data_IF_542393483346
#
_entry.id   IF_542393483346
#
_cell.length_a   1.000
_cell.length_b   1.000
_cell.length_c   1.000
_cell.angle_alpha   90.00
_cell.angle_beta   90.00
_cell.angle_gamma   90.00
#
_symmetry.space_group_name_H-M   'P 1'
#
loop_
_entity.id
_entity.type
_entity.pdbx_description
1 polymer ?
#
# COMPACT_ATOMS: atom_id res chain seq x y z
N UNK A 1 -13.72 -20.57 19.04
CA UNK A 1 -13.10 -19.64 17.69
C UNK A 1 -12.62 -18.46 18.58
N UNK A 2 -10.91 -18.72 18.32
CA UNK A 2 -10.06 -17.77 18.75
C UNK A 2 -9.79 -16.41 17.66
N UNK A 3 -10.17 -15.69 18.36
CA UNK A 3 -9.99 -14.32 17.49
C UNK A 3 -8.33 -13.45 17.59
N UNK A 4 -7.48 -13.99 16.78
CA UNK A 4 -6.01 -13.66 16.24
C UNK A 4 -6.31 -12.44 16.41
N UNK A 5 -6.11 -11.06 17.52
CA UNK A 5 -5.46 -10.02 17.58
C UNK A 5 -4.07 -10.18 16.98
N UNK A 6 -4.14 -9.97 15.67
CA UNK A 6 -2.70 -9.40 15.07
C UNK A 6 -2.08 -8.04 15.61
N UNK A 7 -2.85 -7.06 16.47
CA UNK A 7 -2.76 -5.73 16.31
C UNK A 7 -2.35 -5.47 17.73
N UNK A 8 -1.16 -5.35 18.46
CA UNK A 8 -0.77 -4.84 19.46
C UNK A 8 0.73 -4.85 19.20
N UNK A 9 1.84 -3.71 18.66
CA UNK A 9 2.84 -3.78 18.71
C UNK A 9 3.30 -2.03 18.99
N UNK A 10 3.30 -1.43 20.01
CA UNK A 10 3.69 -0.11 20.76
C UNK A 10 5.17 -0.21 20.79
N UNK A 11 5.71 0.34 20.10
CA UNK A 11 6.93 0.70 19.95
C UNK A 11 7.21 2.19 20.62
N UNK A 12 7.13 2.15 22.03
CA UNK A 12 7.81 2.81 22.48
C UNK A 12 9.88 3.48 22.72
N UNK A 13 10.05 3.74 21.67
CA UNK A 13 11.47 4.42 21.95
C UNK A 13 11.75 5.77 22.14
N UNK A 14 12.65 6.08 23.37
CA UNK A 14 13.04 6.85 24.01
C UNK A 14 14.21 7.72 22.81
N UNK A 15 13.02 8.76 22.04
CA UNK A 15 13.83 9.71 21.49
C UNK A 15 14.17 11.07 22.07
N UNK A 16 14.81 11.88 22.23
CA UNK A 16 15.39 13.36 22.00
C UNK A 16 13.72 13.51 21.19
N UNK A 17 13.64 15.12 21.93
CA UNK A 17 12.52 15.89 21.37
C UNK A 17 12.40 16.43 20.04
N UNK A 18 13.96 17.00 19.79
CA UNK A 18 14.52 17.39 18.13
C UNK A 18 14.40 16.19 17.22
N UNK A 19 14.66 14.95 17.60
CA UNK A 19 14.37 13.82 16.72
C UNK A 19 13.39 13.76 16.10
N UNK A 20 11.86 13.42 17.06
CA UNK A 20 11.30 13.28 17.19
C UNK A 20 9.92 13.97 16.36
N UNK A 21 10.10 15.40 16.24
CA UNK A 21 9.38 16.36 14.89
C UNK A 21 9.84 16.03 14.03
N UNK A 22 10.75 15.62 13.66
CA UNK A 22 12.15 15.33 12.58
C UNK A 22 11.42 14.61 12.02
N UNK A 23 11.09 13.29 12.58
CA UNK A 23 10.28 12.00 12.37
C UNK A 23 8.85 11.97 12.18
N UNK A 24 8.47 13.07 12.84
CA UNK A 24 6.57 12.98 12.53
C UNK A 24 6.44 14.26 11.19
N UNK A 25 7.37 14.85 10.79
CA UNK A 25 7.54 15.40 9.39
C UNK A 25 7.48 14.57 7.88
N UNK A 26 8.55 13.81 8.23
CA UNK A 26 8.84 13.22 6.76
C UNK A 26 7.95 11.44 7.03
N UNK A 27 7.23 11.15 7.83
CA UNK A 27 6.08 10.04 8.04
C UNK A 27 4.57 11.52 7.55
N UNK A 28 4.27 12.36 7.96
CA UNK A 28 3.51 13.02 7.27
C UNK A 28 3.65 13.27 5.79
N UNK A 29 4.56 13.58 5.06
CA UNK A 29 5.13 14.10 4.13
C UNK A 29 4.77 12.65 3.19
N UNK A 30 5.54 11.64 3.72
CA UNK A 30 5.47 10.23 3.22
C UNK A 30 3.46 9.95 3.18
N UNK A 31 2.81 10.18 3.99
CA UNK A 31 1.17 10.17 3.90
C UNK A 31 0.99 11.02 3.10
N UNK A 32 1.11 12.08 2.69
CA UNK A 32 0.67 13.28 2.16
C UNK A 32 0.94 12.50 -0.18
N UNK A 33 2.34 12.27 0.46
CA UNK A 33 2.76 11.17 -1.21
C UNK A 33 1.87 10.22 -1.33
N UNK A 34 1.63 9.16 -0.60
CA UNK A 34 0.82 8.16 -0.53
C UNK A 34 -0.59 8.67 -1.22
N UNK A 35 -1.08 9.50 -0.33
CA UNK A 35 -2.25 10.05 -0.69
C UNK A 35 -2.42 10.35 -1.58
N UNK A 36 -1.59 11.31 -2.46
CA UNK A 36 -1.91 12.20 -3.98
C UNK A 36 -1.89 10.71 -4.99
N UNK A 37 -0.83 10.15 -4.91
CA UNK A 37 -0.89 8.88 -5.93
C UNK A 37 -1.84 7.99 -5.77
N UNK A 38 -2.52 7.94 -4.68
CA UNK A 38 -4.10 7.30 -4.47
C UNK A 38 -4.97 8.05 -5.62
N UNK A 39 -5.26 9.32 -5.11
CA UNK A 39 -5.87 10.20 -5.60
C UNK A 39 -5.96 9.78 -7.13
N UNK A 40 -4.36 10.25 -7.32
CA UNK A 40 -4.16 10.00 -9.43
C UNK A 40 -3.90 8.58 -9.83
N UNK A 41 -4.34 7.67 -9.35
CA UNK A 41 -4.17 6.15 -9.78
C UNK A 41 -6.12 6.00 -9.76
N UNK A 42 -6.47 6.30 -8.83
CA UNK A 42 -8.02 6.81 -8.60
C UNK A 42 -8.66 7.13 -9.84
N UNK A 43 -8.32 8.50 -10.20
CA UNK A 43 -9.05 9.23 -10.94
C UNK A 43 -8.88 8.64 -12.50
N UNK A 44 -7.42 7.90 -12.55
CA UNK A 44 -7.09 7.30 -14.12
C UNK A 44 -8.10 6.08 -14.39
N UNK A 45 -8.20 5.67 -13.08
CA UNK A 45 -9.20 4.08 -13.66
C UNK A 45 -10.97 4.80 -13.53
N UNK A 46 -10.86 6.09 -13.56
CA UNK A 46 -11.93 6.62 -13.49
C UNK A 46 -13.09 6.57 -12.29
N UNK A 47 -12.64 6.14 -10.91
CA UNK A 47 -13.33 5.95 -9.75
C UNK A 47 -12.88 6.59 -8.77
N UNK A 48 -13.41 8.19 -9.16
CA UNK A 48 -12.45 9.21 -7.86
C UNK A 48 -13.58 9.49 -6.65
N UNK A 49 -14.92 8.87 -7.06
CA UNK A 49 -15.80 8.68 -5.58
C UNK A 49 -14.93 7.72 -4.56
N UNK A 50 -14.28 6.78 -4.95
CA UNK A 50 -13.41 5.92 -4.34
C UNK A 50 -12.44 6.90 -3.18
N UNK A 51 -12.41 8.19 -3.38
CA UNK A 51 -11.40 9.20 -2.78
C UNK A 51 -11.59 8.91 -1.23
N UNK A 52 -12.68 8.86 -0.94
CA UNK A 52 -13.64 8.59 0.55
C UNK A 52 -12.65 7.26 1.20
N UNK A 53 -12.29 6.42 0.45
CA UNK A 53 -11.45 5.01 1.06
C UNK A 53 -10.27 5.68 0.73
N UNK A 54 -9.23 6.90 0.52
CA UNK A 54 -7.99 7.18 0.41
C UNK A 54 -7.00 6.94 1.46
N UNK A 55 -7.97 7.55 2.80
CA UNK A 55 -7.15 7.39 4.14
C UNK A 55 -6.53 5.31 4.25
N UNK A 56 -7.91 5.02 4.46
CA UNK A 56 -7.31 3.35 4.94
C UNK A 56 -6.66 2.94 3.70
N UNK A 57 -6.59 3.03 2.45
CA UNK A 57 -5.59 3.14 1.37
C UNK A 57 -4.61 2.63 1.97
N UNK A 58 -4.21 4.35 2.11
CA UNK A 58 -3.04 5.22 2.60
C UNK A 58 -2.67 4.62 3.67
N UNK A 59 -2.81 4.57 4.49
CA UNK A 59 -2.80 3.33 6.02
C UNK A 59 -2.08 2.20 5.42
N UNK A 60 -3.26 1.26 4.64
CA UNK A 60 -2.78 0.21 4.25
C UNK A 60 -1.00 -0.22 3.48
N UNK A 61 -1.00 0.96 2.44
CA UNK A 61 0.02 1.31 1.98
C UNK A 61 1.37 0.97 2.78
N UNK A 62 1.50 2.32 3.63
CA UNK A 62 2.44 2.61 4.25
C UNK A 62 2.75 0.94 5.40
N UNK A 63 1.65 0.94 5.37
CA UNK A 63 2.29 -0.86 6.37
C UNK A 63 2.60 -1.36 5.92
N UNK A 64 2.58 -1.36 4.67
CA UNK A 64 2.52 -3.20 3.45
C UNK A 64 4.39 -2.34 2.91
N UNK A 65 4.41 -1.18 3.24
CA UNK A 65 5.89 -0.60 2.28
C UNK A 65 6.97 -0.78 3.83
N UNK A 66 6.60 -0.75 5.20
CA UNK A 66 7.11 -1.40 6.42
C UNK A 66 7.47 -2.35 6.14
N UNK A 67 6.97 -3.59 5.41
CA UNK A 67 7.20 -5.08 5.73
C UNK A 67 7.85 -5.60 4.61
N UNK A 68 7.99 -4.63 3.54
CA UNK A 68 8.83 -4.79 2.20
C UNK A 68 10.05 -4.24 2.86
N UNK A 69 10.75 -5.13 2.52
CA UNK A 69 12.76 -5.14 2.36
C UNK A 69 13.00 -3.48 2.16
N UNK A 70 13.52 -2.86 2.91
CA UNK A 70 13.84 -1.64 2.13
C UNK A 70 14.66 -1.73 0.22
N UNK A 71 14.97 -2.81 0.16
CA UNK A 71 15.46 -3.21 -1.22
C UNK A 71 14.59 -3.66 -2.15
N UNK A 72 13.48 -4.17 -2.00
CA UNK A 72 12.52 -4.71 -2.87
C UNK A 72 11.89 -3.67 -3.79
N UNK A 73 12.09 -4.25 -5.27
CA UNK A 73 11.67 -3.58 -6.31
C UNK A 73 10.38 -2.82 -6.04
N UNK A 74 9.76 -3.12 -5.52
CA UNK A 74 8.50 -2.71 -5.13
C UNK A 74 8.05 -1.92 -4.06
N UNK A 75 9.29 -1.30 -3.60
CA UNK A 75 9.29 -0.82 -2.29
C UNK A 75 8.77 0.73 -2.71
N UNK A 76 8.48 1.06 -3.74
CA UNK A 76 8.64 3.06 -4.56
C UNK A 76 6.75 2.86 -4.47
N UNK A 77 6.37 4.67 -3.73
CA UNK A 77 5.17 4.50 -3.69
C UNK A 77 4.41 4.69 -5.09
N UNK A 78 5.26 4.78 -6.17
CA UNK A 78 4.38 4.61 -7.17
C UNK A 78 4.16 3.15 -7.80
N UNK A 79 4.70 2.78 -7.82
CA UNK A 79 4.82 0.74 -7.85
C UNK A 79 3.92 0.30 -6.95
N UNK A 80 4.11 0.43 -5.59
CA UNK A 80 3.37 0.17 -4.47
C UNK A 80 1.45 -0.02 -4.83
N UNK A 81 1.27 1.37 -4.87
CA UNK A 81 0.54 2.18 -4.64
C UNK A 81 -1.22 1.53 -5.79
N UNK A 82 -0.39 1.30 -6.86
CA UNK A 82 -1.45 0.79 -8.03
C UNK A 82 -1.75 -0.32 -7.36
N UNK A 83 -0.71 -1.63 -6.68
CA UNK A 83 -0.80 -3.06 -6.81
C UNK A 83 -1.52 -2.73 -5.62
N UNK A 84 -1.57 -2.34 -4.41
CA UNK A 84 -2.41 -2.28 -2.99
C UNK A 84 -3.35 -2.01 -3.84
N UNK A 85 -4.17 -0.93 -4.76
CA UNK A 85 -5.22 -0.53 -4.97
C UNK A 85 -5.76 -1.71 -5.89
N UNK A 86 -5.45 -2.33 -6.84
CA UNK A 86 -5.80 -3.30 -7.66
C UNK A 86 -6.17 -4.53 -6.94
N UNK A 87 -5.36 -4.66 -5.45
CA UNK A 87 -5.59 -5.99 -4.83
C UNK A 87 -7.20 -5.52 -3.94
N UNK A 88 -7.86 -3.86 -3.20
CA UNK A 88 -8.22 -3.33 -2.82
C UNK A 88 -9.47 -3.58 -3.66
N UNK A 89 -9.83 -3.30 -4.74
CA UNK A 89 -10.51 -3.33 -5.74
C UNK A 89 -11.35 -4.37 -6.05
N UNK A 90 -10.52 -5.86 -5.85
CA UNK A 90 -10.60 -7.10 -6.69
C UNK A 90 -11.48 -7.89 -5.37
N UNK A 91 -11.05 -7.56 -4.15
CA UNK A 91 -11.54 -7.90 -3.14
C UNK A 91 -12.90 -7.37 -2.74
N UNK A 92 -13.01 -6.43 -2.67
CA UNK A 92 -14.29 -5.68 -3.00
C UNK A 92 -15.00 -5.49 -4.33
N UNK A 93 -14.46 -6.47 -4.99
CA UNK A 93 -15.66 -7.09 -6.58
C UNK A 93 -15.90 -5.91 -7.47
N UNK A 94 -14.76 -4.80 -7.32
CA UNK A 94 -14.86 -3.73 -8.52
C UNK A 94 -14.45 -4.35 -9.57
N UNK A 95 -15.44 -4.01 -10.92
CA UNK A 95 -14.70 -4.41 -12.12
C UNK A 95 -13.28 -3.46 -12.85
N UNK A 96 -12.16 -3.83 -12.27
CA UNK A 96 -11.03 -2.89 -13.07
C UNK A 96 -11.05 -3.45 -14.20
N UNK A 97 -10.41 -2.32 -14.98
CA UNK A 97 -9.48 -2.57 -16.47
C UNK A 97 -7.89 -2.99 -15.87
N UNK A 98 -7.75 -3.97 -15.99
CA UNK A 98 -5.78 -4.30 -15.45
C UNK A 98 -5.35 -3.47 -16.89
N UNK A 99 -5.38 -3.01 -17.80
CA UNK A 99 -4.85 -2.07 -18.97
C UNK A 99 -4.85 -0.75 -18.39
N UNK A 100 -5.98 -0.01 -17.90
CA UNK A 100 -6.12 0.98 -17.21
C UNK A 100 -5.43 1.22 -16.28
N UNK A 101 -5.02 0.51 -15.33
CA UNK A 101 -3.98 0.21 -14.04
C UNK A 101 -3.09 0.02 -14.83
N UNK A 102 -2.47 -0.39 -15.37
CA UNK A 102 -1.08 -0.68 -16.12
C UNK A 102 -0.57 0.57 -16.80
N UNK A 103 -1.17 1.01 -17.48
CA UNK A 103 -1.09 3.08 -18.38
C UNK A 103 -0.95 3.59 -17.45
N UNK A 104 -1.91 4.29 -15.91
CA UNK A 104 -1.60 5.17 -15.42
C UNK A 104 -0.71 4.75 -14.23
N UNK A 105 -0.10 3.52 -14.54
CA UNK A 105 1.21 3.11 -13.23
C UNK A 105 2.05 3.26 -13.64
N UNK A 106 3.21 2.99 -13.03
CA UNK A 106 5.11 3.15 -13.50
C UNK A 106 5.44 1.09 -13.08
N UNK A 107 4.45 0.21 -13.42
CA UNK A 107 4.48 -1.27 -13.19
C UNK A 107 3.89 -1.59 -14.38
N UNK A 108 4.88 -2.92 -15.06
CA UNK A 108 4.47 -3.54 -16.29
C UNK A 108 3.46 -4.95 -15.70
N UNK A 109 3.05 -5.21 -16.47
CA UNK A 109 2.05 -6.50 -16.24
C UNK A 109 2.84 -7.54 -15.71
N UNK A 110 4.17 -7.69 -15.80
CA UNK A 110 4.66 -8.98 -15.31
C UNK A 110 5.15 -8.72 -13.93
N UNK A 111 5.43 -7.48 -13.62
CA UNK A 111 5.89 -6.97 -12.06
C UNK A 111 4.74 -6.96 -11.62
N UNK A 112 3.30 -6.82 -12.07
CA UNK A 112 2.16 -6.81 -10.97
C UNK A 112 2.06 -8.46 -10.73
N UNK A 113 2.24 -9.30 -11.43
CA UNK A 113 1.83 -10.91 -11.84
C UNK A 113 2.95 -11.45 -10.64
N UNK A 114 4.27 -10.82 -10.80
CA UNK A 114 5.05 -11.40 -10.13
C UNK A 114 5.45 -10.94 -8.46
N UNK A 115 4.84 -9.74 -8.34
CA UNK A 115 4.31 -9.26 -6.79
C UNK A 115 2.60 -9.87 -6.21
N UNK A 116 1.79 -10.29 -7.19
CA UNK A 116 0.70 -11.39 -6.62
C UNK A 116 1.30 -12.20 -6.12
N UNK A 117 2.09 -13.24 -6.95
CA UNK A 117 2.55 -14.70 -6.68
C UNK A 117 3.50 -14.69 -5.83
N UNK A 118 4.54 -13.47 -5.13
CA UNK A 118 5.23 -13.55 -4.02
C UNK A 118 4.23 -13.32 -2.76
N UNK A 119 3.42 -12.30 -2.91
CA UNK A 119 2.34 -11.92 -1.90
C UNK A 119 1.50 -13.62 -1.32
N UNK A 120 1.26 -14.31 -2.31
CA UNK A 120 0.51 -15.78 -2.60
C UNK A 120 1.16 -16.59 -2.03
N UNK A 121 2.39 -16.78 -2.42
CA UNK A 121 3.32 -17.58 -1.54
C UNK A 121 3.73 -17.23 0.05
N UNK A 122 3.65 -15.91 0.27
CA UNK A 122 3.75 -15.39 1.53
C UNK A 122 2.68 -15.97 2.81
N UNK A 123 1.40 -15.39 2.06
CA UNK A 123 0.12 -15.96 2.72
C UNK A 123 0.01 -17.42 3.34
N UNK A 124 0.03 -18.32 1.70
CA UNK A 124 0.15 -19.73 1.76
C UNK A 124 1.27 -20.35 3.52
N UNK A 125 2.35 -19.44 3.18
CA UNK A 125 3.21 -19.88 3.83
C UNK A 125 2.87 -19.98 5.71
N UNK A 126 1.90 -18.58 5.69
CA UNK A 126 1.66 -18.31 6.97
C UNK A 126 0.31 -19.39 7.51
N UNK A 127 -0.34 -19.56 6.64
CA UNK A 127 -1.55 -20.85 7.32
C UNK A 127 -1.39 -22.00 6.62
N UNK A 128 0.10 -22.80 6.28
CA UNK A 128 0.62 -23.82 6.68
C UNK A 128 0.72 -24.08 7.51
#
# INVERSE_FOLDING_TARGET
MSKCNLFSCSTISVIGKGQQDKVNKDIHMLKVNVEREISRVLFGLGLPQLDEVRKLIANKIIRVQHWLRVSSKYNTIGKLTPIIIYIYLTLHNFRINKSNLLSDSRISQSELYNFLYKLNNHICRLYS
#
